data_IF_668782028494
#
_entry.id   IF_668782028494
#
_cell.length_a   1.000
_cell.length_b   1.000
_cell.length_c   1.000
_cell.angle_alpha   90.00
_cell.angle_beta   90.00
_cell.angle_gamma   90.00
#
_symmetry.space_group_name_H-M   'P 1'
#
loop_
_entity.id
_entity.type
_entity.pdbx_description
1 polymer ?
#
# COMPACT_ATOMS: atom_id res chain seq x y z
N UNK A 1 7.21 -13.61 9.89
CA UNK A 1 7.33 -12.31 8.57
C UNK A 1 7.42 -11.18 9.50
N UNK A 2 8.05 -10.21 9.19
CA UNK A 2 8.57 -9.03 9.35
C UNK A 2 7.46 -7.89 8.29
N UNK A 3 7.38 -7.10 9.37
CA UNK A 3 6.46 -5.63 8.79
C UNK A 3 6.90 -4.97 7.81
N UNK A 4 8.06 -4.80 7.39
CA UNK A 4 8.90 -3.99 6.44
C UNK A 4 8.83 -5.82 4.73
N UNK A 5 8.51 -6.95 5.25
CA UNK A 5 8.09 -7.84 4.17
C UNK A 5 7.01 -7.53 3.87
N UNK A 6 5.72 -7.91 4.74
CA UNK A 6 4.42 -7.49 4.59
C UNK A 6 4.08 -6.24 3.70
N UNK A 7 4.74 -5.08 3.96
CA UNK A 7 4.85 -3.97 3.33
C UNK A 7 5.15 -4.12 1.77
N UNK A 8 6.11 -4.60 1.70
CA UNK A 8 6.83 -5.26 -0.06
C UNK A 8 6.38 -5.79 -0.49
N UNK A 9 5.99 -6.81 0.26
CA UNK A 9 4.51 -7.82 -1.09
C UNK A 9 3.50 -7.17 -1.05
N UNK A 10 2.69 -6.56 -0.22
CA UNK A 10 1.67 -5.43 -1.18
C UNK A 10 2.14 -4.72 -2.37
N UNK A 11 3.31 -3.83 -1.71
CA UNK A 11 3.71 -3.11 -2.85
C UNK A 11 3.99 -3.92 -4.55
N UNK A 12 4.43 -5.17 -4.11
CA UNK A 12 4.80 -6.27 -5.01
C UNK A 12 3.79 -6.41 -5.99
N UNK A 13 2.55 -6.76 -5.43
CA UNK A 13 1.16 -7.49 -5.52
C UNK A 13 0.49 -6.65 -6.59
N UNK A 14 0.75 -5.05 -6.00
CA UNK A 14 0.01 -3.59 -6.88
C UNK A 14 1.12 -3.72 -8.00
N UNK A 15 1.92 -3.62 -7.99
CA UNK A 15 2.80 -3.37 -9.24
C UNK A 15 2.44 -4.78 -10.21
N UNK A 16 2.66 -5.94 -9.81
CA UNK A 16 2.13 -6.93 -10.73
C UNK A 16 0.48 -6.74 -11.43
N UNK A 17 -0.40 -6.25 -10.28
CA UNK A 17 -1.68 -6.39 -11.13
C UNK A 17 -1.62 -4.86 -12.07
N UNK A 18 -0.81 -4.13 -11.56
CA UNK A 18 -0.52 -2.59 -12.63
C UNK A 18 -0.43 -2.67 -14.45
N UNK A 19 0.90 -3.91 -14.14
CA UNK A 19 1.24 -4.27 -15.37
C UNK A 19 0.44 -5.34 -15.53
N UNK A 20 -0.59 -6.36 -14.97
CA UNK A 20 -0.97 -7.22 -15.91
C UNK A 20 -2.54 -7.18 -16.20
N UNK A 21 -2.46 -7.97 -17.63
CA UNK A 21 -4.15 -8.32 -18.06
C UNK A 21 -5.32 -9.28 -17.43
N UNK A 22 -4.58 -10.07 -15.97
CA UNK A 22 -5.49 -10.79 -15.47
C UNK A 22 -6.29 -10.36 -14.33
N UNK A 23 -7.27 -10.64 -14.32
CA UNK A 23 -8.41 -10.90 -13.50
C UNK A 23 -7.46 -10.59 -11.65
N UNK A 24 -7.92 -9.86 -11.18
CA UNK A 24 -7.16 -9.34 -9.67
C UNK A 24 -7.20 -10.98 -9.10
N UNK A 25 -8.05 -11.52 -8.64
CA UNK A 25 -8.32 -12.71 -8.07
C UNK A 25 -7.41 -14.11 -8.26
N UNK A 26 -7.03 -13.86 -9.53
CA UNK A 26 -6.51 -15.43 -10.49
C UNK A 26 -4.63 -14.69 -9.70
N UNK A 27 -5.03 -13.22 -10.19
CA UNK A 27 -3.26 -12.88 -9.28
C UNK A 27 -3.29 -13.18 -8.21
N UNK A 28 -3.62 -12.52 -7.41
CA UNK A 28 -3.54 -12.92 -5.63
C UNK A 28 -3.69 -14.27 -5.36
N UNK A 29 -4.43 -15.12 -5.99
CA UNK A 29 -4.11 -16.80 -5.80
C UNK A 29 -2.83 -17.26 -6.42
N UNK A 30 -2.40 -16.79 -7.63
CA UNK A 30 -1.34 -17.33 -7.96
C UNK A 30 0.50 -16.71 -7.51
N UNK A 31 -0.35 -15.53 -6.58
CA UNK A 31 1.04 -14.65 -5.71
C UNK A 31 1.36 -15.38 -4.24
N UNK A 32 0.13 -16.33 -3.86
CA UNK A 32 0.41 -16.63 -2.68
C UNK A 32 0.64 -18.40 -3.29
N UNK A 33 0.44 -18.71 -4.19
CA UNK A 33 0.26 -20.21 -4.38
C UNK A 33 2.66 -20.30 -4.60
N UNK A 34 2.48 -19.52 -4.85
CA UNK A 34 4.07 -18.85 -5.05
C UNK A 34 4.82 -19.23 -3.89
N UNK A 35 4.45 -18.31 -2.77
CA UNK A 35 4.81 -18.13 -1.66
C UNK A 35 4.91 -18.73 -0.65
N UNK A 36 4.48 -20.49 -0.41
CA UNK A 36 3.70 -21.24 0.53
C UNK A 36 4.68 -20.62 2.04
N UNK A 37 5.67 -20.33 2.20
CA UNK A 37 6.18 -19.71 2.95
C UNK A 37 5.59 -18.58 4.25
N UNK A 38 4.44 -17.61 3.32
CA UNK A 38 3.45 -17.40 4.39
C UNK A 38 2.90 -18.06 4.71
N UNK A 39 2.37 -16.88 6.25
CA UNK A 39 1.56 -17.59 7.00
C UNK A 39 0.42 -17.44 6.70
N UNK A 40 -0.88 -17.66 7.53
CA UNK A 40 -2.38 -17.33 6.96
C UNK A 40 -2.36 -15.83 7.59
N UNK A 41 -1.85 -15.39 8.76
CA UNK A 41 -1.83 -13.74 9.34
C UNK A 41 -0.88 -12.95 8.14
N UNK A 42 0.10 -13.79 7.78
CA UNK A 42 0.61 -12.17 6.61
C UNK A 42 -0.27 -12.53 5.33
N UNK A 43 -0.32 -13.36 4.95
CA UNK A 43 -1.76 -13.56 3.73
C UNK A 43 -2.61 -12.77 4.06
N UNK A 44 -3.46 -12.89 4.73
CA UNK A 44 -4.91 -12.14 5.49
C UNK A 44 -4.49 -10.76 5.38
N UNK A 45 -3.31 -9.96 6.28
CA UNK A 45 -2.71 -8.21 6.21
C UNK A 45 -2.37 -8.25 4.48
N UNK A 46 -1.85 -9.01 3.50
CA UNK A 46 -1.04 -8.38 2.35
C UNK A 46 -2.51 -8.51 1.22
N UNK A 47 -3.16 -9.75 1.64
CA UNK A 47 -4.38 -9.48 0.82
C UNK A 47 -6.01 -8.50 1.08
N UNK A 48 -5.84 -8.13 2.60
CA UNK A 48 -6.71 -7.36 2.67
C UNK A 48 -6.45 -5.98 2.48
N UNK A 49 -4.76 -5.40 2.81
CA UNK A 49 -4.06 -4.23 2.09
C UNK A 49 -4.51 -4.05 0.97
N UNK A 50 -4.25 -4.89 0.07
CA UNK A 50 -4.28 -4.96 -1.24
C UNK A 50 -5.76 -4.76 -1.68
N UNK A 51 -6.86 -5.30 -1.26
CA UNK A 51 -8.37 -4.99 -2.22
C UNK A 51 -8.59 -4.07 -1.44
N UNK A 52 -8.46 -3.30 -0.43
CA UNK A 52 -8.08 -2.13 0.52
C UNK A 52 -8.29 -1.35 -0.46
N UNK A 53 -7.17 -0.96 -0.96
CA UNK A 53 -6.27 -0.09 -1.90
C UNK A 53 -6.59 -0.35 -3.05
N UNK A 54 -7.42 -1.50 -3.82
CA UNK A 54 -7.98 -1.36 -5.67
C UNK A 54 -9.59 -0.84 -5.04
N UNK A 55 -10.07 -0.81 -3.83
CA UNK A 55 -11.38 -0.28 -4.01
C UNK A 55 -11.75 1.00 -3.68
N UNK A 56 -10.91 1.49 -2.86
CA UNK A 56 -10.66 2.45 -2.75
C UNK A 56 -9.59 3.35 -3.54
N UNK A 57 -8.96 3.48 -4.46
CA UNK A 57 -7.78 4.15 -5.21
C UNK A 57 -8.48 5.11 -6.11
N UNK A 58 -9.50 5.29 -6.39
CA UNK A 58 -9.81 6.52 -6.49
C UNK A 58 -9.80 7.85 -5.52
N UNK A 59 -10.13 7.49 -4.32
CA UNK A 59 -10.80 8.05 -3.67
C UNK A 59 -8.89 8.37 -2.98
N UNK A 60 -7.83 7.52 -2.66
CA UNK A 60 -6.40 7.52 -2.59
C UNK A 60 -5.87 8.41 -3.22
N UNK A 61 -5.89 8.16 -4.40
CA UNK A 61 -5.82 9.33 -5.91
C UNK A 61 -6.28 10.71 -5.07
N UNK A 62 -7.69 11.07 -5.54
CA UNK A 62 -8.21 12.15 -4.97
C UNK A 62 -7.56 12.72 -3.79
N UNK A 63 -7.33 12.03 -2.55
CA UNK A 63 -6.26 12.34 -1.51
C UNK A 63 -5.09 12.81 -1.81
N UNK A 64 -4.17 12.28 -2.34
CA UNK A 64 -2.96 12.68 -3.03
C UNK A 64 -2.73 13.53 -3.86
N UNK A 65 -3.49 13.81 -5.25
CA UNK A 65 -3.74 14.73 -5.91
C UNK A 65 -3.98 16.17 -4.94
N UNK A 66 -5.06 15.91 -4.19
CA UNK A 66 -5.76 17.33 -3.20
C UNK A 66 -4.33 17.91 -2.38
N UNK A 67 -3.27 16.90 -1.93
CA UNK A 67 -1.80 17.39 -1.30
C UNK A 67 -0.93 17.48 -2.05
N UNK A 68 -1.03 17.38 -3.39
CA UNK A 68 0.20 17.75 -4.32
C UNK A 68 1.01 16.67 -3.71
N UNK A 69 0.76 15.54 -3.96
CA UNK A 69 1.76 14.21 -3.35
C UNK A 69 1.45 13.37 -5.17
N UNK A 70 2.38 13.25 -5.94
CA UNK A 70 2.39 12.25 -6.63
C UNK A 70 1.59 10.48 -6.19
N UNK A 71 1.19 10.59 -7.34
CA UNK A 71 0.34 9.14 -7.33
C UNK A 71 1.52 8.01 -7.41
N UNK A 72 1.82 7.32 -6.35
CA UNK A 72 2.70 6.23 -6.72
C UNK A 72 2.28 4.64 -5.08
N UNK A 73 2.76 3.26 -6.20
CA UNK A 73 1.97 2.31 -5.37
C UNK A 73 2.62 2.52 -4.04
N UNK A 74 3.80 2.90 -3.09
CA UNK A 74 4.20 3.18 -2.45
C UNK A 74 3.22 4.22 -0.88
N UNK A 75 2.46 5.12 -1.94
CA UNK A 75 2.26 6.33 -1.54
C UNK A 75 0.69 6.11 -1.17
N UNK A 76 -0.04 5.20 -2.24
CA UNK A 76 -1.33 4.86 -2.41
C UNK A 76 -1.15 3.66 -0.83
N UNK A 77 -0.87 2.55 -0.64
CA UNK A 77 -0.41 2.15 0.67
C UNK A 77 -0.12 2.70 2.02
N UNK A 78 0.90 3.75 2.07
CA UNK A 78 0.94 4.60 3.31
C UNK A 78 -0.11 4.96 3.35
N UNK A 79 -1.09 5.85 2.46
CA UNK A 79 -2.62 6.39 2.41
C UNK A 79 -3.52 5.56 2.98
N UNK A 80 -3.23 4.40 2.80
CA UNK A 80 -4.46 3.47 3.09
C UNK A 80 -4.25 3.03 4.66
N UNK A 81 -3.14 2.77 5.19
CA UNK A 81 -2.52 2.42 6.05
C UNK A 81 -2.22 3.16 7.04
N UNK A 82 -2.58 4.54 7.13
CA UNK A 82 -2.32 5.77 7.92
C UNK A 82 -3.40 6.83 7.78
N UNK A 83 -3.32 7.04 6.44
CA UNK A 83 -5.09 7.84 6.78
C UNK A 83 -5.98 7.83 6.59
N UNK A 84 -6.85 6.64 5.93
CA UNK A 84 -7.72 5.67 5.71
C UNK A 84 -8.26 5.30 7.04
N UNK A 85 -7.40 4.50 7.77
CA UNK A 85 -7.44 3.97 8.86
C UNK A 85 -7.85 4.67 10.14
N UNK A 86 -7.04 5.93 10.12
CA UNK A 86 -6.71 6.57 11.35
C UNK A 86 -7.70 8.01 11.47
N UNK A 87 -8.28 8.22 10.30
CA UNK A 87 -9.63 8.92 11.16
C UNK A 87 -9.16 10.37 11.38
N UNK A 88 -8.33 10.90 10.45
CA UNK A 88 -7.93 12.43 10.67
C UNK A 88 -9.14 13.02 9.92
N UNK A 89 -9.51 14.15 10.95
CA UNK A 89 -10.34 14.80 10.59
C UNK A 89 -10.16 16.36 10.49
N UNK A 90 -8.78 16.58 10.41
CA UNK A 90 -8.34 18.25 11.11
C UNK A 90 -7.50 18.82 9.80
N UNK A 91 -7.26 19.70 9.95
CA UNK A 91 -6.64 20.94 9.25
C UNK A 91 -5.58 20.34 8.12
N UNK A 92 -5.62 20.44 6.25
CA UNK A 92 -4.79 19.41 5.74
C UNK A 92 -3.48 20.03 5.59
N UNK A 93 -3.19 20.76 6.49
CA UNK A 93 -1.79 21.50 6.30
C UNK A 93 -1.16 20.49 7.43
N UNK A 94 -1.46 20.20 8.28
CA UNK A 94 -0.74 19.57 8.92
C UNK A 94 -0.97 18.32 9.12
N UNK A 95 -2.29 17.44 8.47
CA UNK A 95 -2.17 16.44 7.61
C UNK A 95 -0.79 16.14 6.84
N UNK A 96 -0.83 16.92 5.35
CA UNK A 96 0.22 17.11 4.86
C UNK A 96 1.44 17.28 5.83
N UNK A 97 1.66 17.72 6.17
CA UNK A 97 3.04 17.57 7.20
C UNK A 97 3.39 16.09 7.78
N UNK A 98 2.56 16.34 7.89
CA UNK A 98 2.51 14.44 9.25
C UNK A 98 2.85 13.35 8.25
N UNK A 99 1.97 13.68 6.84
CA UNK A 99 2.13 12.45 5.98
C UNK A 99 3.19 12.65 5.46
N UNK A 100 4.33 13.75 4.91
CA UNK A 100 5.19 14.16 3.89
C UNK A 100 6.12 13.61 4.75
N UNK A 101 6.21 14.13 6.25
CA UNK A 101 7.38 13.24 7.20
C UNK A 101 6.99 11.54 7.54
N UNK A 102 6.26 11.22 7.59
CA UNK A 102 5.92 9.44 7.74
C UNK A 102 6.35 8.50 6.19
N UNK A 103 5.89 9.71 5.06
CA UNK A 103 6.20 9.19 3.69
C UNK A 103 7.94 8.82 3.65
N UNK A 104 8.50 9.69 3.80
CA UNK A 104 10.10 10.15 4.20
C UNK A 104 10.41 8.47 4.57
N UNK A 105 10.22 8.34 6.05
CA UNK A 105 10.27 7.61 6.54
C UNK A 105 9.73 5.50 5.88
N UNK A 106 8.98 6.22 5.79
CA UNK A 106 8.27 4.43 4.74
C UNK A 106 8.94 4.01 3.59
N UNK A 107 9.22 5.24 2.73
CA UNK A 107 10.07 4.92 1.60
C UNK A 107 11.44 4.72 1.76
N UNK A 108 12.06 5.08 2.56
CA UNK A 108 13.41 4.70 3.03
C UNK A 108 13.30 3.33 3.82
N UNK A 109 12.24 3.00 4.26
CA UNK A 109 12.20 1.63 4.96
C UNK A 109 11.91 0.06 3.78
N UNK A 110 11.24 1.42 2.66
CA UNK A 110 10.93 0.15 1.24
C UNK A 110 11.95 -0.27 0.42
N UNK A 111 13.16 1.12 0.31
CA UNK A 111 13.99 1.30 0.29
C UNK A 111 14.78 0.45 0.10
N UNK A 112 15.20 0.25 1.59
CA UNK A 112 16.68 -0.72 2.20
C UNK A 112 16.26 -2.46 1.75
N UNK A 113 15.20 -2.20 1.63
CA UNK A 113 14.44 -3.61 1.77
C UNK A 113 14.10 -4.25 -0.18
N UNK A 114 14.35 -3.50 -0.73
CA UNK A 114 14.43 -3.53 -2.07
C UNK A 114 15.53 -3.49 -2.68
N UNK A 115 16.80 -2.93 -2.51
CA UNK A 115 18.04 -2.81 -2.24
C UNK A 115 19.17 -3.06 -1.70
#
# INVERSE_FOLDING_TARGET
MLDQERIYSIIELLKLFDNSDKIASNLVQNFFRSRKYMGSKDRKFISSSFWNILRHRSKIGWHLTLLDIEITNERELFLELFFLNTRYKNNLIEIKKIILLKLKDFINITWQFIH
#
